data_IF_139493899179
#
_entry.id   IF_139493899179
#
_cell.length_a   1.000
_cell.length_b   1.000
_cell.length_c   1.000
_cell.angle_alpha   90.00
_cell.angle_beta   90.00
_cell.angle_gamma   90.00
#
_symmetry.space_group_name_H-M   'P 1'
#
loop_
_entity.id
_entity.type
_entity.pdbx_description
1 polymer ?
#
# COMPACT_ATOMS: atom_id res chain seq x y z
N UNK A 1 -14.26 12.67 31.10
CA UNK A 1 -14.09 12.23 30.01
C UNK A 1 -15.91 12.81 29.71
N UNK A 2 -16.08 13.08 28.21
CA UNK A 2 -17.12 13.69 27.96
C UNK A 2 -18.06 12.49 27.78
N UNK A 3 -19.42 12.54 27.43
CA UNK A 3 -20.18 11.67 27.41
C UNK A 3 -20.54 10.99 26.06
N UNK A 4 -19.90 11.90 25.14
CA UNK A 4 -19.62 10.94 23.49
C UNK A 4 -18.46 10.41 23.57
N UNK A 5 -17.33 11.10 23.81
CA UNK A 5 -16.18 9.87 23.98
C UNK A 5 -16.40 8.82 24.21
N UNK A 6 -16.89 8.77 25.81
CA UNK A 6 -17.67 7.36 26.46
C UNK A 6 -18.26 6.40 25.04
N UNK A 7 -19.40 7.07 24.62
CA UNK A 7 -20.01 6.72 23.07
C UNK A 7 -18.98 6.04 21.76
N UNK A 8 -17.87 6.59 21.76
CA UNK A 8 -17.56 6.40 20.56
C UNK A 8 -16.37 5.21 20.87
N UNK A 9 -15.64 5.30 22.24
CA UNK A 9 -15.13 4.03 22.84
C UNK A 9 -15.83 2.72 22.82
N UNK A 10 -16.86 3.07 23.34
CA UNK A 10 -17.85 1.44 23.35
C UNK A 10 -18.03 1.35 21.73
N UNK A 11 -18.53 1.96 20.88
CA UNK A 11 -18.46 1.94 19.49
C UNK A 11 -17.49 1.45 18.90
N UNK A 12 -16.21 1.79 19.28
CA UNK A 12 -14.99 1.23 18.51
C UNK A 12 -14.00 0.11 18.98
N UNK A 13 -14.56 -0.49 20.67
CA UNK A 13 -14.75 -1.68 21.36
C UNK A 13 -15.09 -3.00 20.58
N UNK A 14 -16.62 -2.32 20.31
CA UNK A 14 -17.69 -3.57 19.72
C UNK A 14 -17.22 -3.51 18.49
N UNK A 15 -16.42 -2.63 17.64
CA UNK A 15 -15.75 -3.35 16.15
C UNK A 15 -14.51 -3.97 16.37
N UNK A 16 -13.88 -3.45 17.49
CA UNK A 16 -12.36 -4.06 17.81
C UNK A 16 -12.54 -5.40 18.16
N UNK A 17 -13.78 -6.02 19.25
CA UNK A 17 -13.79 -7.25 19.33
C UNK A 17 -14.78 -7.92 18.40
N UNK A 18 -15.02 -7.60 17.20
CA UNK A 18 -15.84 -8.22 16.16
C UNK A 18 -17.18 -8.32 16.28
N UNK A 19 -17.61 -7.77 17.32
CA UNK A 19 -19.40 -7.76 17.40
C UNK A 19 -19.97 -7.12 16.50
N UNK A 20 -19.34 -5.59 15.70
CA UNK A 20 -19.73 -5.16 14.42
C UNK A 20 -18.60 -5.93 13.31
N UNK A 21 -18.94 -5.99 12.51
CA UNK A 21 -18.25 -6.45 11.42
C UNK A 21 -17.70 -5.60 10.15
N UNK A 22 -16.97 -5.85 9.45
CA UNK A 22 -16.50 -5.22 8.52
C UNK A 22 -18.13 -4.91 7.13
N UNK A 23 -18.08 -3.93 7.07
CA UNK A 23 -19.43 -3.49 6.09
C UNK A 23 -20.25 -3.45 6.69
N UNK A 24 -20.91 -3.67 8.26
CA UNK A 24 -22.11 -3.80 8.83
C UNK A 24 -22.72 -2.61 9.16
N UNK A 25 -24.04 -2.51 8.67
CA UNK A 25 -24.76 -1.37 9.01
C UNK A 25 -25.01 -1.18 10.39
N UNK A 26 -24.25 0.42 11.14
CA UNK A 26 -24.43 0.66 12.25
C UNK A 26 -26.40 1.07 12.33
N UNK A 27 -26.29 1.21 13.68
CA UNK A 27 -27.74 1.79 13.90
C UNK A 27 -27.37 2.63 13.43
N UNK A 28 -29.13 3.32 13.44
CA UNK A 28 -29.06 4.96 12.49
C UNK A 28 -29.16 6.22 14.29
N UNK A 29 -28.89 7.34 13.35
CA UNK A 29 -28.95 8.33 14.44
C UNK A 29 -30.01 8.48 15.73
N UNK A 30 -31.26 8.03 15.42
CA UNK A 30 -32.43 7.74 16.08
C UNK A 30 -32.15 6.70 17.24
N UNK A 31 -31.94 5.45 16.57
CA UNK A 31 -31.37 4.01 17.29
C UNK A 31 -30.60 4.39 18.54
N UNK A 32 -29.59 5.40 18.19
CA UNK A 32 -28.32 5.27 18.85
C UNK A 32 -28.65 6.12 19.83
N UNK A 33 -29.47 7.69 19.64
CA UNK A 33 -29.86 8.33 20.59
C UNK A 33 -30.58 7.83 21.51
N UNK A 34 -31.87 6.67 21.24
CA UNK A 34 -32.25 5.84 22.32
C UNK A 34 -31.45 4.97 23.03
N UNK A 35 -30.60 4.26 22.64
CA UNK A 35 -29.99 3.29 23.50
C UNK A 35 -28.80 3.72 24.24
N UNK A 36 -28.51 4.75 24.27
CA UNK A 36 -27.58 5.60 24.72
C UNK A 36 -27.91 6.90 25.62
N UNK A 37 -29.37 7.34 25.62
CA UNK A 37 -30.30 7.90 26.38
C UNK A 37 -29.34 9.55 26.18
N UNK A 38 -29.02 9.85 25.02
CA UNK A 38 -28.50 11.05 24.73
C UNK A 38 -28.92 11.78 23.49
N UNK A 39 -28.56 13.08 23.76
CA UNK A 39 -29.28 14.40 22.17
C UNK A 39 -29.21 13.53 21.37
N UNK A 40 -29.23 13.62 19.82
CA UNK A 40 -29.05 14.04 18.47
C UNK A 40 -27.13 14.64 18.35
N UNK A 41 -27.12 15.89 18.90
CA UNK A 41 -26.14 16.58 18.73
C UNK A 41 -25.28 15.86 19.44
N UNK A 42 -24.83 15.04 20.58
CA UNK A 42 -24.05 13.90 20.86
C UNK A 42 -23.48 12.75 19.84
N UNK A 43 -24.65 12.24 19.69
CA UNK A 43 -24.56 11.10 18.71
C UNK A 43 -23.94 11.88 17.87
N UNK A 44 -24.57 12.81 17.12
CA UNK A 44 -23.64 13.50 15.47
C UNK A 44 -22.05 13.49 15.81
N UNK A 45 -22.00 14.15 17.00
CA UNK A 45 -20.28 14.32 17.78
C UNK A 45 -19.66 12.96 17.67
N UNK A 46 -20.16 11.91 18.46
CA UNK A 46 -19.70 10.34 18.45
C UNK A 46 -19.58 10.16 16.67
N UNK A 47 -20.31 10.29 15.82
CA UNK A 47 -20.29 9.99 14.90
C UNK A 47 -18.77 10.23 13.35
N UNK A 48 -19.40 11.69 13.65
CA UNK A 48 -17.89 12.42 13.36
C UNK A 48 -16.54 12.47 13.77
N UNK A 49 -16.17 11.85 15.22
CA UNK A 49 -14.99 11.48 15.59
C UNK A 49 -14.86 9.98 15.16
N UNK A 50 -16.09 8.60 14.99
CA UNK A 50 -15.51 7.72 14.34
C UNK A 50 -15.15 7.63 12.56
N UNK A 51 -15.91 8.57 11.85
CA UNK A 51 -15.90 8.93 10.97
C UNK A 51 -14.27 9.36 10.73
N UNK A 52 -13.97 10.37 11.55
CA UNK A 52 -12.89 11.09 11.31
C UNK A 52 -11.39 10.44 12.00
N UNK A 53 -12.19 8.97 12.90
CA UNK A 53 -11.13 8.08 12.74
C UNK A 53 -10.93 6.80 11.98
N UNK A 54 -11.60 6.87 11.20
CA UNK A 54 -11.92 6.44 9.67
C UNK A 54 -12.36 4.77 10.22
N UNK A 55 -13.00 4.61 11.13
CA UNK A 55 -13.82 3.52 11.96
C UNK A 55 -15.24 2.91 10.81
N UNK A 56 -15.79 4.26 10.44
CA UNK A 56 -16.96 4.15 9.88
C UNK A 56 -17.16 5.04 8.67
N UNK A 57 -18.12 4.51 7.82
CA UNK A 57 -18.29 5.67 6.72
C UNK A 57 -19.73 5.77 6.53
N UNK A 58 -20.18 7.20 6.37
CA UNK A 58 -21.78 7.18 5.47
C UNK A 58 -22.13 6.87 4.54
N UNK A 59 -23.47 6.38 3.74
CA UNK A 59 -23.57 6.64 2.41
C UNK A 59 -24.96 7.08 2.33
N UNK A 60 -25.18 8.16 1.43
CA UNK A 60 -26.43 8.60 1.37
C UNK A 60 -27.42 7.93 1.12
N UNK A 61 -28.06 8.13 1.74
CA UNK A 61 -29.46 7.34 1.69
C UNK A 61 -29.55 5.71 2.17
N UNK A 62 -28.57 5.24 2.33
CA UNK A 62 -27.99 3.95 2.66
C UNK A 62 -27.97 3.68 4.60
N UNK A 63 -27.15 4.65 5.03
CA UNK A 63 -26.95 4.86 6.27
C UNK A 63 -25.23 4.88 6.82
N UNK A 64 -24.94 4.22 7.88
CA UNK A 64 -23.65 4.33 8.72
C UNK A 64 -23.09 2.71 8.59
N UNK A 65 -22.12 2.59 7.98
CA UNK A 65 -21.27 1.40 7.66
C UNK A 65 -19.92 1.13 8.46
N UNK A 66 -20.09 0.26 8.88
CA UNK A 66 -18.16 -0.26 9.61
C UNK A 66 -17.44 -0.32 8.57
N UNK A 67 -16.66 0.55 8.50
CA UNK A 67 -15.14 0.59 7.61
C UNK A 67 -14.57 -1.10 8.02
N UNK A 68 -13.93 -1.65 6.42
CA UNK A 68 -12.93 -2.99 6.91
C UNK A 68 -12.03 -2.30 7.87
N UNK A 69 -12.13 -3.42 9.06
CA UNK A 69 -10.89 -3.15 9.73
C UNK A 69 -10.15 -4.73 9.10
N UNK A 70 -9.02 -4.46 8.69
CA UNK A 70 -8.15 -5.17 8.66
C UNK A 70 -7.17 -4.24 9.27
N UNK A 71 -6.84 -5.02 10.11
CA UNK A 71 -5.78 -4.37 12.10
C UNK A 71 -5.00 -3.21 11.53
N UNK A 72 -5.19 -2.86 13.11
CA UNK A 72 -3.89 -1.29 12.84
C UNK A 72 -2.83 -1.48 13.02
N UNK A 73 -2.32 -2.64 12.88
CA UNK A 73 -0.89 -2.55 12.27
C UNK A 73 -0.86 -2.52 10.57
N UNK A 74 -1.88 -2.88 9.78
CA UNK A 74 -1.77 -2.77 8.53
C UNK A 74 -2.33 -1.16 8.09
N UNK A 75 -2.89 -0.46 8.97
CA UNK A 75 -3.60 1.13 8.52
C UNK A 75 -2.55 1.72 7.62
N UNK A 76 -0.75 1.82 7.75
CA UNK A 76 0.08 1.91 7.36
C UNK A 76 0.24 1.66 6.12
N UNK A 77 -0.06 0.22 6.33
CA UNK A 77 0.70 -0.60 4.48
C UNK A 77 -0.48 -0.53 3.92
N UNK A 78 -1.71 -0.24 4.76
CA UNK A 78 -3.09 -0.20 3.63
C UNK A 78 -3.43 1.10 2.50
N UNK A 79 -2.89 2.39 3.10
CA UNK A 79 -2.96 3.79 2.47
C UNK A 79 -1.71 4.02 1.74
N UNK A 80 -0.29 2.97 2.51
CA UNK A 80 0.81 3.09 2.04
C UNK A 80 0.73 2.20 0.24
N UNK A 81 -0.25 1.04 0.57
CA UNK A 81 -0.31 0.64 -0.82
C UNK A 81 -1.86 0.08 -1.34
N UNK A 82 -2.65 0.93 -1.60
CA UNK A 82 -3.64 1.35 -2.06
C UNK A 82 -3.75 1.31 -3.46
N UNK A 83 -2.26 2.30 -4.04
CA UNK A 83 -1.92 2.20 -5.35
C UNK A 83 -1.93 0.82 -5.85
N UNK A 84 -0.64 -0.30 -4.99
CA UNK A 84 -0.53 -1.57 -5.34
C UNK A 84 -1.70 -2.30 -5.25
N UNK A 85 -2.43 -2.19 -4.45
CA UNK A 85 -3.42 -3.46 -3.83
C UNK A 85 -4.53 -3.17 -5.37
N UNK A 86 -4.70 -1.78 -5.53
CA UNK A 86 -5.87 -1.81 -6.63
C UNK A 86 -5.61 -1.94 -7.91
N UNK A 87 -4.38 -1.46 -8.15
CA UNK A 87 -3.82 -2.55 -9.67
C UNK A 87 -3.27 -3.79 -9.73
N UNK A 88 -3.18 -4.35 -8.35
CA UNK A 88 -3.34 -6.04 -8.07
C UNK A 88 -4.80 -6.21 -7.96
N UNK A 89 -5.64 -5.76 -7.52
CA UNK A 89 -6.81 -5.98 -7.70
C UNK A 89 -7.78 -6.19 -9.06
N UNK A 90 -7.21 -5.27 -9.93
CA UNK A 90 -7.67 -5.27 -11.32
C UNK A 90 -7.08 -6.57 -12.05
N UNK A 91 -5.77 -6.65 -11.55
CA UNK A 91 -5.11 -7.89 -12.51
C UNK A 91 -5.96 -9.15 -12.09
N UNK A 92 -5.77 -9.56 -10.70
CA UNK A 92 -6.25 -10.63 -10.20
C UNK A 92 -7.46 -10.86 -10.87
N UNK A 93 -8.53 -9.61 -10.69
CA UNK A 93 -10.28 -9.62 -11.71
C UNK A 93 -10.50 -10.13 -13.34
N UNK A 94 -9.39 -9.58 -13.64
CA UNK A 94 -9.25 -9.93 -15.14
C UNK A 94 -8.14 -11.50 -15.56
N UNK A 95 -8.03 -12.09 -14.43
CA UNK A 95 -7.42 -13.21 -14.81
C UNK A 95 -8.27 -14.08 -13.75
N UNK A 96 -9.27 -13.86 -12.92
CA UNK A 96 -9.88 -14.93 -11.97
C UNK A 96 -8.62 -15.93 -11.02
N UNK A 97 -7.53 -15.31 -11.25
CA UNK A 97 -6.35 -16.62 -10.74
C UNK A 97 -5.57 -15.27 -9.53
N UNK A 98 -4.73 -15.88 -9.19
CA UNK A 98 -3.41 -15.23 -8.31
C UNK A 98 -2.15 -14.45 -8.94
N UNK A 99 -1.54 -13.09 -8.09
CA UNK A 99 -0.38 -12.79 -8.75
C UNK A 99 0.47 -13.55 -8.18
N UNK A 100 1.55 -13.98 -9.07
CA UNK A 100 3.06 -14.53 -9.06
C UNK A 100 3.94 -13.51 -9.46
N UNK A 101 5.55 -13.77 -8.85
CA UNK A 101 6.10 -13.16 -9.35
C UNK A 101 7.55 -13.98 -9.66
N UNK A 102 7.81 -13.10 -10.87
CA UNK A 102 9.05 -13.93 -11.64
C UNK A 102 10.15 -13.26 -11.41
N UNK A 103 11.25 -13.40 -10.63
CA UNK A 103 12.57 -12.93 -10.58
C UNK A 103 13.35 -12.78 -12.07
N UNK A 104 13.84 -12.05 -12.39
CA UNK A 104 15.09 -11.80 -13.73
C UNK A 104 16.26 -11.58 -13.23
N UNK A 105 16.68 -10.60 -12.65
CA UNK A 105 17.92 -10.45 -12.07
C UNK A 105 17.87 -11.03 -10.38
N UNK A 106 18.94 -10.82 -9.56
CA UNK A 106 19.15 -10.76 -8.49
C UNK A 106 20.73 -10.95 -8.14
N UNK A 107 21.37 -9.55 -7.92
CA UNK A 107 22.51 -9.47 -7.84
C UNK A 107 22.94 -8.27 -7.12
N UNK A 108 24.39 -7.99 -7.18
CA UNK A 108 25.03 -6.79 -5.94
C UNK A 108 25.64 -6.00 -6.63
N UNK A 109 25.15 -4.72 -7.12
CA UNK A 109 25.44 -4.07 -7.91
C UNK A 109 26.30 -2.44 -7.43
N UNK A 110 26.74 -1.37 -7.75
CA UNK A 110 27.45 -0.42 -7.75
C UNK A 110 26.36 0.82 -8.00
N UNK A 111 25.09 1.40 -7.58
CA UNK A 111 24.27 2.16 -8.59
C UNK A 111 24.50 3.71 -8.80
N UNK A 112 23.88 3.62 -10.01
CA UNK A 112 23.88 5.05 -10.40
C UNK A 112 23.63 6.37 -10.19
N UNK A 113 24.09 7.63 -10.26
CA UNK A 113 24.02 8.86 -9.49
C UNK A 113 22.97 9.01 -8.92
N UNK A 114 21.71 8.89 -9.52
CA UNK A 114 20.78 8.91 -9.01
C UNK A 114 20.32 7.82 -8.37
N UNK A 115 20.36 6.87 -7.99
CA UNK A 115 20.21 5.61 -6.90
C UNK A 115 20.81 6.13 -5.91
N UNK A 116 22.31 6.56 -5.80
CA UNK A 116 22.97 7.03 -4.86
C UNK A 116 22.31 7.90 -4.05
N UNK A 117 21.95 9.16 -4.50
CA UNK A 117 21.07 10.03 -4.33
C UNK A 117 19.71 9.91 -3.45
N UNK A 118 18.90 9.07 -4.48
CA UNK A 118 17.55 8.70 -3.80
C UNK A 118 17.73 7.70 -2.06
N UNK A 119 19.03 7.05 -2.18
CA UNK A 119 19.41 6.50 -0.98
C UNK A 119 20.19 6.99 -0.08
N UNK A 120 20.80 8.24 -0.32
CA UNK A 120 21.64 8.82 0.84
C UNK A 120 22.99 7.88 0.40
N UNK A 121 22.98 7.41 -0.16
CA UNK A 121 24.39 6.52 -0.54
C UNK A 121 25.44 7.19 -1.14
N UNK A 122 27.03 6.88 -0.68
CA UNK A 122 28.35 7.67 -1.18
C UNK A 122 28.46 7.15 -2.61
N UNK A 123 29.06 7.40 -3.07
CA UNK A 123 28.79 6.75 -5.23
C UNK A 123 30.50 5.60 -4.78
N UNK A 124 30.47 4.58 -3.76
CA UNK A 124 31.70 3.97 -3.63
C UNK A 124 30.20 2.60 -2.96
N UNK A 125 29.05 3.29 -2.51
CA UNK A 125 28.81 2.13 -1.68
C UNK A 125 27.60 1.11 -2.98
N UNK A 126 27.08 -0.19 -2.27
CA UNK A 126 26.73 -1.30 -3.29
C UNK A 126 25.43 -0.99 -2.81
N UNK A 127 24.42 -2.02 -3.29
CA UNK A 127 22.94 -2.17 -3.57
C UNK A 127 23.08 -3.57 -3.77
N UNK A 128 22.06 -4.48 -3.48
CA UNK A 128 21.66 -5.28 -3.53
C UNK A 128 20.48 -4.88 -5.13
N UNK A 129 20.50 -5.66 -6.01
CA UNK A 129 19.57 -4.92 -7.21
C UNK A 129 18.78 -6.36 -7.73
N UNK A 130 17.29 -5.92 -7.87
CA UNK A 130 16.45 -7.18 -7.78
C UNK A 130 15.78 -6.49 -9.46
N UNK A 131 15.42 -7.18 -10.39
CA UNK A 131 14.42 -7.18 -11.37
C UNK A 131 13.26 -8.43 -11.58
N UNK A 132 12.22 -8.31 -11.18
CA UNK A 132 11.65 -8.82 -11.50
C UNK A 132 10.19 -8.00 -12.15
N UNK A 133 9.18 -9.66 -12.40
CA UNK A 133 7.96 -9.05 -13.31
C UNK A 133 6.70 -9.68 -11.90
N UNK A 134 5.58 -9.18 -12.35
CA UNK A 134 4.57 -9.67 -11.42
C UNK A 134 3.64 -10.11 -12.67
N UNK A 135 2.67 -11.38 -12.59
CA UNK A 135 2.41 -12.18 -13.58
C UNK A 135 1.49 -12.43 -13.11
N UNK A 136 -0.29 -12.37 -13.98
CA UNK A 136 -1.34 -13.48 -14.10
C UNK A 136 -0.79 -14.67 -15.21
N UNK A 137 -2.06 -15.46 -15.35
CA UNK A 137 -2.35 -15.86 -16.42
C UNK A 137 -1.66 -15.60 -17.68
N UNK A 138 -2.83 -14.34 -17.70
CA UNK A 138 -2.96 -13.37 -19.16
C UNK A 138 -1.58 -12.50 -19.28
N UNK A 139 -0.38 -13.30 -18.71
CA UNK A 139 1.20 -12.23 -18.73
C UNK A 139 1.37 -11.11 -17.76
N UNK A 140 2.88 -10.50 -17.94
CA UNK A 140 3.76 -9.80 -17.01
C UNK A 140 3.09 -8.57 -17.35
N UNK A 141 2.69 -8.17 -16.16
CA UNK A 141 1.33 -6.91 -16.51
C UNK A 141 2.45 -5.83 -15.58
N UNK A 142 3.67 -6.03 -14.88
CA UNK A 142 4.09 -4.80 -13.92
C UNK A 142 5.75 -5.57 -14.22
N UNK A 143 6.80 -4.53 -14.24
CA UNK A 143 8.26 -5.25 -14.22
C UNK A 143 8.61 -4.05 -12.60
N UNK A 144 9.55 -4.52 -11.81
CA UNK A 144 10.00 -3.65 -10.94
C UNK A 144 11.52 -3.52 -11.04
N UNK A 145 12.46 -2.84 -10.26
CA UNK A 145 13.40 -2.74 -10.55
C UNK A 145 13.71 -2.40 -8.83
N UNK A 146 14.45 -2.88 -8.27
CA UNK A 146 14.54 -3.05 -6.46
C UNK A 146 15.82 -2.54 -6.18
N UNK A 147 16.19 -1.31 -5.76
CA UNK A 147 17.52 -1.25 -5.26
C UNK A 147 17.63 -1.14 -3.48
N UNK A 148 18.21 -2.53 -3.09
CA UNK A 148 18.71 -2.37 -1.53
C UNK A 148 20.03 -1.87 -1.01
N UNK A 149 20.01 -0.94 -0.09
CA UNK A 149 21.72 -0.61 1.15
C UNK A 149 21.63 -2.14 0.84
N UNK A 150 23.13 -2.45 0.45
CA UNK A 150 24.11 -3.51 1.08
C UNK A 150 24.10 -3.81 2.33
N UNK A 151 24.61 -2.63 3.04
CA UNK A 151 24.89 -2.62 4.54
C UNK A 151 23.20 -2.33 5.66
N UNK A 152 22.17 -2.19 4.79
CA UNK A 152 21.53 -2.06 5.85
C UNK A 152 20.10 -3.57 5.62
N UNK A 153 20.79 -4.23 4.46
CA UNK A 153 19.85 -5.79 4.35
C UNK A 153 20.68 -6.95 4.60
N UNK A 154 21.74 -7.22 5.30
CA UNK A 154 22.40 -7.69 5.84
C UNK A 154 21.60 -9.22 6.18
N UNK A 155 22.31 -10.52 4.69
CA UNK A 155 21.13 -11.24 4.78
C UNK A 155 20.10 -11.67 4.39
N UNK A 156 19.67 -10.54 2.99
CA UNK A 156 19.06 -10.60 1.85
C UNK A 156 19.51 -11.18 1.28
N UNK A 157 18.59 -12.21 0.49
CA UNK A 157 18.07 -13.51 -0.22
C UNK A 157 17.35 -13.37 -0.89
N UNK A 158 17.40 -13.97 -2.70
CA UNK A 158 16.72 -14.32 -3.54
C UNK A 158 15.00 -14.54 -2.93
N UNK A 159 15.11 -15.38 -2.01
CA UNK A 159 13.61 -15.97 -1.32
C UNK A 159 13.03 -14.82 -1.01
N UNK A 160 13.71 -13.76 -0.15
CA UNK A 160 13.00 -12.18 0.10
C UNK A 160 12.78 -11.41 -0.87
N UNK A 161 13.60 -11.84 -1.93
CA UNK A 161 13.15 -10.90 -2.99
C UNK A 161 11.53 -11.37 -3.81
N UNK A 162 10.93 -12.45 -3.45
CA UNK A 162 10.09 -12.99 -4.33
C UNK A 162 9.04 -12.00 -3.54
N UNK A 163 8.81 -11.57 -3.50
CA UNK A 163 7.71 -10.55 -2.24
C UNK A 163 7.52 -10.00 -1.19
N UNK A 164 8.62 -10.49 -0.55
CA UNK A 164 8.57 -10.49 1.36
C UNK A 164 9.99 -9.01 1.50
N UNK A 165 9.93 -8.23 0.96
CA UNK A 165 11.03 -7.41 1.48
C UNK A 165 10.52 -6.89 2.57
N UNK A 166 9.49 -6.05 2.73
CA UNK A 166 8.55 -5.46 3.52
C UNK A 166 8.88 -6.38 4.85
N UNK A 167 8.30 -7.40 4.92
CA UNK A 167 8.52 -8.03 5.71
C UNK A 167 9.53 -8.86 6.05
N UNK A 168 10.99 -8.75 5.37
CA UNK A 168 12.33 -8.75 5.93
C UNK A 168 12.59 -7.69 6.82
N UNK A 169 12.77 -6.42 6.23
CA UNK A 169 12.76 -5.34 6.88
C UNK A 169 12.08 -5.48 8.19
N UNK A 170 10.98 -5.92 7.96
CA UNK A 170 10.74 -5.63 9.38
C UNK A 170 10.89 -6.44 10.79
N UNK A 171 10.56 -7.97 9.96
CA UNK A 171 10.82 -9.21 10.80
C UNK A 171 11.93 -9.72 11.31
N UNK A 172 12.36 -9.48 10.31
CA UNK A 172 13.81 -10.34 9.80
C UNK A 172 15.23 -9.03 10.30
N UNK A 173 14.85 -8.13 10.00
CA UNK A 173 15.86 -6.79 10.70
C UNK A 173 15.30 -6.12 11.62
N UNK A 174 14.70 -6.51 12.05
CA UNK A 174 13.85 -5.68 13.13
C UNK A 174 13.62 -3.85 13.15
N UNK A 175 13.67 -3.51 11.63
CA UNK A 175 13.90 -2.17 11.35
C UNK A 175 12.11 -1.71 11.00
N UNK A 176 12.15 -0.89 11.82
CA UNK A 176 10.85 -0.14 11.74
C UNK A 176 10.48 0.84 10.20
N UNK A 177 9.45 0.34 9.67
CA UNK A 177 9.17 1.58 7.87
C UNK A 177 8.12 2.31 8.65
N UNK A 178 8.99 3.46 8.63
CA UNK A 178 8.56 5.06 8.79
C UNK A 178 7.36 5.67 7.54
N UNK A 179 7.71 5.77 6.54
CA UNK A 179 7.05 6.92 5.46
C UNK A 179 7.88 6.21 4.37
N UNK A 180 6.95 6.35 3.19
CA UNK A 180 7.76 5.85 2.13
C UNK A 180 6.69 7.14 0.58
N UNK A 181 7.64 7.68 0.02
CA UNK A 181 7.18 8.50 -0.74
C UNK A 181 7.46 8.21 -2.39
N UNK A 182 6.35 8.74 -3.45
CA UNK A 182 6.11 8.29 -5.04
C UNK A 182 6.34 9.54 -5.60
N UNK A 183 6.59 8.96 -6.74
CA UNK A 183 6.50 9.84 -8.13
C UNK A 183 5.88 8.87 -8.75
N UNK A 184 5.00 9.48 -9.78
CA UNK A 184 4.16 8.95 -10.94
C UNK A 184 4.50 9.63 -12.28
N UNK A 185 4.91 9.34 -13.09
CA UNK A 185 4.97 9.38 -14.55
C UNK A 185 4.88 9.00 -15.74
N UNK A 186 4.99 8.89 -17.06
CA UNK A 186 4.73 8.37 -18.33
C UNK A 186 6.07 8.34 -18.60
N UNK A 187 6.44 7.03 -18.99
CA UNK A 187 7.64 6.58 -19.95
C UNK A 187 7.30 5.79 -20.92
N UNK A 188 8.42 5.53 -21.63
CA UNK A 188 8.82 4.70 -23.07
C UNK A 188 9.25 3.66 -22.60
N UNK A 189 8.89 2.34 -22.20
CA UNK A 189 9.53 1.25 -22.78
C UNK A 189 10.64 0.75 -23.09
N UNK A 190 11.98 0.59 -22.65
CA UNK A 190 13.22 -0.13 -23.33
C UNK A 190 12.77 -1.25 -24.00
N UNK A 191 13.07 -2.16 -24.74
CA UNK A 191 13.38 -3.05 -25.82
C UNK A 191 13.15 -4.10 -24.94
N UNK A 192 14.09 -4.78 -23.86
CA UNK A 192 13.19 -5.46 -22.88
C UNK A 192 12.14 -5.72 -22.07
N UNK A 193 11.53 -4.45 -21.67
CA UNK A 193 10.80 -4.24 -20.89
C UNK A 193 9.65 -4.63 -22.12
N UNK A 194 9.64 -4.07 -23.28
CA UNK A 194 8.58 -4.06 -24.34
C UNK A 194 8.10 -5.68 -24.81
N UNK A 195 9.67 -6.49 -24.86
CA UNK A 195 9.32 -7.86 -24.81
C UNK A 195 8.78 -8.94 -23.43
N UNK A 196 9.24 -8.53 -22.32
CA UNK A 196 8.47 -9.19 -21.46
C UNK A 196 7.25 -8.99 -20.92
N UNK A 197 6.62 -7.15 -21.18
CA UNK A 197 5.07 -7.16 -21.15
C UNK A 197 4.09 -7.51 -21.83
N UNK A 198 4.80 -7.35 -23.53
CA UNK A 198 4.14 -8.18 -24.40
C UNK A 198 3.31 -6.59 -25.15
N UNK A 199 3.83 -5.96 -24.75
CA UNK A 199 2.99 -4.69 -25.54
C UNK A 199 3.48 -4.01 -27.08
N UNK A 200 2.59 -3.78 -27.94
CA UNK A 200 2.92 -3.06 -28.66
C UNK A 200 4.24 -1.73 -28.74
N UNK A 201 4.31 -1.58 -29.93
CA UNK A 201 5.56 -0.11 -30.47
C UNK A 201 4.10 0.99 -30.18
N UNK A 202 4.91 1.59 -28.79
CA UNK A 202 4.36 3.26 -28.91
C UNK A 202 3.55 2.95 -27.86
N UNK A 203 3.25 1.99 -27.15
CA UNK A 203 2.55 1.79 -25.79
C UNK A 203 3.71 2.59 -24.61
N UNK A 204 3.03 3.33 -23.74
CA UNK A 204 3.89 4.45 -23.04
C UNK A 204 3.18 3.14 -21.99
N UNK A 205 4.53 3.37 -20.80
CA UNK A 205 4.39 2.51 -19.21
C UNK A 205 4.30 3.74 -18.43
N UNK A 206 3.49 2.75 -17.50
CA UNK A 206 3.32 4.32 -15.81
C UNK A 206 4.65 3.49 -15.19
N UNK A 207 5.21 4.71 -14.99
CA UNK A 207 6.49 4.70 -14.17
C UNK A 207 5.78 5.54 -12.54
N UNK A 208 6.25 4.60 -11.54
CA UNK A 208 6.16 4.48 -10.13
C UNK A 208 7.35 4.41 -9.88
N UNK A 209 8.06 5.49 -9.08
CA UNK A 209 9.45 5.72 -8.65
C UNK A 209 8.81 5.80 -7.14
N UNK A 210 9.35 5.20 -6.29
CA UNK A 210 9.14 5.11 -4.79
C UNK A 210 10.75 4.85 -4.28
N UNK A 211 10.27 5.72 -3.21
CA UNK A 211 11.86 5.81 -2.17
C UNK A 211 11.15 5.56 -0.77
N UNK A 212 11.54 3.98 -0.23
CA UNK A 212 10.89 3.69 1.45
C UNK A 212 11.83 4.58 2.05
N UNK A 213 11.57 5.13 3.79
CA UNK A 213 12.23 5.84 5.01
C UNK A 213 11.55 4.83 6.55
N UNK A 214 12.96 4.42 6.79
CA UNK A 214 12.73 4.04 8.35
C UNK A 214 12.18 4.79 9.53
N UNK A 215 11.47 4.81 10.31
CA UNK A 215 11.15 5.38 11.07
C UNK A 215 12.48 6.56 12.00
N UNK A 216 13.38 6.23 11.74
CA UNK A 216 14.68 7.37 11.76
C UNK A 216 15.32 8.22 11.19
N UNK A 217 14.26 7.80 9.74
CA UNK A 217 14.87 8.95 8.56
C UNK A 217 15.70 8.24 7.44
N UNK A 218 16.04 7.28 7.70
CA UNK A 218 17.34 6.30 6.58
C UNK A 218 16.48 5.76 5.22
N UNK A 219 16.70 6.21 4.34
CA UNK A 219 16.15 5.12 3.14
C UNK A 219 16.60 4.04 3.45
N UNK A 220 15.94 3.06 3.05
CA UNK A 220 15.94 1.75 2.78
C UNK A 220 15.99 0.87 1.46
N UNK A 221 15.06 1.59 0.68
CA UNK A 221 14.50 1.12 -0.46
C UNK A 221 14.53 1.98 -1.73
N UNK A 222 15.01 1.43 -2.86
CA UNK A 222 14.44 2.63 -4.23
C UNK A 222 13.80 1.46 -4.96
N UNK A 223 12.83 1.95 -5.69
CA UNK A 223 11.94 0.80 -6.53
C UNK A 223 11.61 1.80 -7.50
N UNK A 224 11.89 1.42 -9.16
CA UNK A 224 11.44 1.90 -10.15
C UNK A 224 10.44 0.98 -10.34
N UNK A 225 8.83 0.93 -10.84
CA UNK A 225 7.20 -0.01 -11.10
C UNK A 225 7.01 0.36 -12.38
N UNK A 226 7.41 -0.16 -13.36
CA UNK A 226 6.62 -0.16 -14.78
C UNK A 226 5.41 -0.81 -14.85
N UNK A 227 4.31 -0.51 -15.21
CA UNK A 227 2.94 -0.83 -15.78
C UNK A 227 2.85 -0.68 -16.61
N UNK A 228 1.72 -1.65 -17.58
CA UNK A 228 0.97 -1.45 -19.02
C UNK A 228 0.61 -0.13 -18.75
N UNK A 229 0.72 0.84 -19.11
CA UNK A 229 0.13 1.95 -18.89
C UNK A 229 -1.28 2.05 -19.93
N UNK A 230 -1.54 1.00 -20.89
CA UNK A 230 -2.93 0.67 -21.56
C UNK A 230 -3.52 -0.37 -20.88
N UNK A 231 -3.16 -0.87 -20.05
CA UNK A 231 -4.34 -2.31 -19.21
C UNK A 231 -4.76 -1.03 -17.75
N UNK A 232 -3.99 -0.61 -16.71
CA UNK A 232 -3.34 -0.19 -15.37
C UNK A 232 -3.63 1.12 -15.55
N UNK A 233 -4.54 1.62 -14.05
CA UNK A 233 -4.13 2.95 -13.66
C UNK A 233 -4.07 3.36 -12.39
N UNK A 234 -3.23 4.35 -11.72
CA UNK A 234 -3.45 4.81 -10.59
C UNK A 234 -4.85 5.81 -10.06
N UNK A 235 -4.99 5.15 -9.03
CA UNK A 235 -6.24 6.07 -8.19
C UNK A 235 -6.11 6.09 -7.54
N UNK A 236 -6.16 7.84 -6.65
CA UNK A 236 -6.04 7.87 -5.10
C UNK A 236 -7.58 8.70 -4.58
N UNK A 237 -8.04 8.56 -3.07
CA UNK A 237 -9.46 9.42 -2.92
C UNK A 237 -8.68 10.28 -1.92
N UNK A 238 -8.31 11.62 -2.39
CA UNK A 238 -8.73 12.81 -1.39
C UNK A 238 -9.89 13.23 -0.64
N UNK A 239 -9.53 12.96 0.88
CA UNK A 239 -10.93 13.57 1.49
C UNK A 239 -10.11 15.05 1.79
N UNK A 240 -11.01 15.89 1.48
CA UNK A 240 -10.97 17.59 1.63
C UNK A 240 -11.52 18.15 2.71
#
# INVERSE_FOLDING_TARGET
MYKYEEIAEDIENAIREGALKAYDQLPTVKELCETYNVSKSTITQVINELSARGLIARRRGSGMFVKSFANEADDYWSKYNQIINYTEEIARSEADQPITIEVYDFTVVQPEAAVCQALDLDRKSFTYFVTRGRKTETGTFLIEYIYIPLELAAGFKYDHANGAIHTFIEDNLGLKIGSIHRAIRAVMPTTEERARLQIAYGTPLLEIEQIGFLADGRPFEYILSHYRGDRYEFRTVDNL
#
